data_IF_683204790806
#
_entry.id   IF_683204790806
#
_cell.length_a   1.000
_cell.length_b   1.000
_cell.length_c   1.000
_cell.angle_alpha   90.00
_cell.angle_beta   90.00
_cell.angle_gamma   90.00
#
_symmetry.space_group_name_H-M   'P 1'
#
loop_
_entity.id
_entity.type
_entity.pdbx_description
1 polymer ?
#
# COMPACT_ATOMS: atom_id res chain seq x y z
N UNK A 1 3.34 -15.22 42.51
CA UNK A 1 2.43 -14.18 42.38
C UNK A 1 2.34 -14.30 41.22
N UNK A 2 0.86 -13.82 41.22
CA UNK A 2 0.00 -13.42 39.56
C UNK A 2 0.95 -13.18 38.70
N UNK A 3 1.43 -13.72 37.62
CA UNK A 3 1.79 -13.60 36.55
C UNK A 3 1.09 -11.88 35.53
N UNK A 4 1.88 -11.16 35.20
CA UNK A 4 1.32 -10.02 34.81
C UNK A 4 0.99 -10.15 33.60
N UNK A 5 1.49 -11.05 33.08
CA UNK A 5 0.31 -12.18 31.32
C UNK A 5 -0.62 -12.26 31.59
N UNK A 6 -1.33 -12.44 32.98
CA UNK A 6 -2.83 -12.92 33.24
C UNK A 6 -3.78 -12.01 33.35
N UNK A 7 -2.97 -10.59 33.55
CA UNK A 7 -3.59 -9.37 33.51
C UNK A 7 -4.33 -9.22 32.33
N UNK A 8 -5.53 -8.04 31.99
CA UNK A 8 -6.08 -7.95 30.79
C UNK A 8 -5.57 -6.33 30.25
N UNK A 9 -4.84 -6.76 28.74
CA UNK A 9 -4.30 -5.61 28.26
C UNK A 9 -5.27 -5.14 27.20
N UNK A 10 -5.26 -3.60 27.33
CA UNK A 10 -6.09 -2.81 25.73
C UNK A 10 -4.42 -2.70 25.22
N UNK A 11 -4.65 -2.68 23.67
CA UNK A 11 -3.36 -2.93 22.63
C UNK A 11 -4.34 -1.95 21.74
N UNK A 12 -3.65 -0.91 21.54
CA UNK A 12 -3.92 -0.32 19.73
C UNK A 12 -2.83 0.28 18.86
N UNK A 13 -2.94 -0.75 17.60
CA UNK A 13 -2.73 -0.73 16.84
C UNK A 13 -2.51 0.15 15.79
N UNK A 14 -1.18 0.87 15.33
CA UNK A 14 -1.64 1.96 14.29
C UNK A 14 -0.76 0.93 13.09
N UNK A 15 -1.10 1.25 11.70
CA UNK A 15 -0.35 0.81 10.57
C UNK A 15 -0.14 2.55 9.89
N UNK A 16 1.09 1.89 8.93
CA UNK A 16 1.43 2.99 7.93
C UNK A 16 1.98 2.56 6.68
N UNK A 17 1.83 3.38 5.94
CA UNK A 17 2.49 2.79 4.14
C UNK A 17 3.85 3.97 4.37
N UNK A 18 4.71 3.56 3.65
CA UNK A 18 5.94 4.22 3.71
C UNK A 18 6.70 3.54 2.38
N UNK A 19 7.52 4.63 1.67
CA UNK A 19 8.17 4.56 0.63
C UNK A 19 9.75 3.25 1.08
N UNK A 20 9.44 1.87 0.77
CA UNK A 20 10.42 1.17 1.31
C UNK A 20 12.12 1.59 1.28
N UNK A 21 12.15 2.27 0.19
CA UNK A 21 13.87 3.03 -0.29
C UNK A 21 14.00 4.12 0.87
N UNK A 22 13.13 5.04 1.55
CA UNK A 22 13.30 5.84 2.44
C UNK A 22 12.98 5.66 3.88
N UNK A 23 12.74 4.17 4.26
CA UNK A 23 13.32 4.10 5.67
C UNK A 23 13.92 3.16 5.98
N UNK A 24 14.93 3.33 6.91
CA UNK A 24 15.68 2.63 7.06
C UNK A 24 15.58 1.80 9.13
N UNK A 25 15.01 0.32 8.87
CA UNK A 25 14.65 0.05 10.02
C UNK A 25 15.99 -0.02 11.30
N UNK A 26 15.45 0.39 12.35
CA UNK A 26 16.25 0.89 13.56
C UNK A 26 15.58 0.55 14.75
N UNK A 27 16.28 -0.86 15.41
CA UNK A 27 15.90 -1.44 16.76
C UNK A 27 15.99 -0.21 17.78
N UNK A 28 14.73 -0.12 18.59
CA UNK A 28 14.81 1.01 19.82
C UNK A 28 15.45 -0.15 21.10
N UNK A 29 16.09 0.56 21.87
CA UNK A 29 16.80 0.45 22.88
C UNK A 29 16.22 -1.08 23.59
N UNK A 30 14.85 -1.36 23.57
CA UNK A 30 14.43 -2.92 24.23
C UNK A 30 14.40 -3.87 22.96
N UNK A 31 14.58 -3.55 21.82
CA UNK A 31 14.81 -4.69 20.32
C UNK A 31 16.25 -4.68 19.96
N UNK A 32 16.48 -6.14 19.94
CA UNK A 32 17.42 -6.78 19.74
C UNK A 32 17.78 -6.67 18.09
N UNK A 33 17.02 -6.46 17.10
CA UNK A 33 16.84 -5.89 15.52
C UNK A 33 15.94 -5.41 15.39
N UNK A 34 15.54 -4.96 14.05
CA UNK A 34 14.86 -4.75 13.58
C UNK A 34 14.63 -5.12 11.90
N UNK A 35 14.10 -5.17 11.12
CA UNK A 35 13.80 -5.62 9.89
C UNK A 35 12.95 -5.58 9.08
N UNK A 36 12.93 -5.49 7.75
CA UNK A 36 11.80 -5.53 6.82
C UNK A 36 11.82 -7.29 6.70
N UNK A 37 10.26 -7.66 6.16
CA UNK A 37 9.82 -8.73 5.86
C UNK A 37 8.68 -8.95 5.07
N UNK A 38 8.90 -9.81 4.42
CA UNK A 38 7.50 -10.15 2.74
C UNK A 38 6.58 -10.48 4.25
N UNK A 39 5.41 -9.64 3.25
CA UNK A 39 4.38 -10.09 4.61
C UNK A 39 3.54 -11.97 4.25
N UNK A 40 4.03 -12.45 3.71
CA UNK A 40 3.83 -13.81 3.11
C UNK A 40 4.88 -14.71 4.24
N UNK A 41 6.12 -14.02 4.65
CA UNK A 41 7.22 -14.88 5.12
C UNK A 41 7.26 -14.30 6.50
N UNK A 42 6.38 -13.76 7.31
CA UNK A 42 6.22 -13.36 8.95
C UNK A 42 6.56 -14.59 9.47
N UNK A 43 7.36 -14.24 10.53
CA UNK A 43 7.83 -15.42 11.19
C UNK A 43 6.79 -15.76 12.14
N UNK A 44 6.94 -16.77 13.12
CA UNK A 44 5.43 -16.85 14.27
C UNK A 44 5.86 -15.53 15.30
N UNK A 45 4.66 -14.90 15.31
CA UNK A 45 4.95 -14.02 16.04
C UNK A 45 4.13 -14.16 17.94
N UNK A 46 4.67 -13.88 19.03
CA UNK A 46 4.22 -13.99 20.37
C UNK A 46 2.67 -13.18 20.49
N UNK A 47 2.37 -13.79 21.54
CA UNK A 47 1.10 -13.24 22.03
C UNK A 47 -0.23 -13.38 20.87
N UNK A 48 -1.28 -11.92 20.63
CA UNK A 48 -2.04 -11.86 19.95
C UNK A 48 -1.50 -11.03 18.35
N UNK A 49 -0.12 -11.14 18.40
CA UNK A 49 0.55 -9.88 17.58
C UNK A 49 0.07 -10.11 15.86
N UNK A 50 0.07 -11.57 15.46
CA UNK A 50 -0.62 -12.25 14.26
C UNK A 50 -1.62 -11.38 14.33
N UNK A 51 -2.83 -11.77 15.31
CA UNK A 51 -4.18 -10.85 14.78
C UNK A 51 -4.04 -9.51 14.28
N UNK A 52 -3.12 -9.10 15.07
CA UNK A 52 -2.89 -6.98 14.92
C UNK A 52 -2.41 -7.28 13.52
N UNK A 53 -1.66 -8.20 13.20
CA UNK A 53 -1.25 -7.67 11.54
C UNK A 53 -2.39 -8.34 10.35
N UNK A 54 -3.17 -9.24 11.11
CA UNK A 54 -4.02 -9.92 9.95
C UNK A 54 -5.17 -8.07 10.23
N UNK A 55 -5.61 -8.00 11.07
CA UNK A 55 -6.28 -6.50 11.20
C UNK A 55 -5.72 -5.59 10.68
N UNK A 56 -5.02 -5.47 10.84
CA UNK A 56 -3.92 -4.23 9.91
C UNK A 56 -4.16 -3.78 8.83
N UNK A 57 -3.86 -5.57 8.12
CA UNK A 57 -3.70 -5.91 6.57
C UNK A 57 -5.45 -5.42 5.88
N UNK A 58 -6.22 -6.39 6.68
CA UNK A 58 -7.31 -6.34 6.54
C UNK A 58 -8.14 -4.41 6.59
N UNK A 59 -7.77 -3.94 7.44
CA UNK A 59 -7.71 -2.61 7.15
C UNK A 59 -7.40 -1.93 5.78
N UNK A 60 -6.08 -2.36 5.93
CA UNK A 60 -5.47 -1.69 4.69
C UNK A 60 -6.01 -1.71 3.40
N UNK A 61 -6.49 -2.92 2.97
CA UNK A 61 -6.95 -3.65 1.73
C UNK A 61 -8.71 -3.10 1.73
N UNK A 62 -9.52 -2.94 2.75
CA UNK A 62 -10.58 -1.84 3.06
C UNK A 62 -10.37 -0.37 2.56
N UNK A 63 -9.45 -0.25 3.38
CA UNK A 63 -9.13 1.55 3.09
C UNK A 63 -8.78 1.85 1.35
N UNK A 64 -8.26 0.63 0.23
CA UNK A 64 -7.36 0.51 -0.78
C UNK A 64 -9.17 0.73 -1.60
N UNK A 65 -10.36 0.17 -1.21
CA UNK A 65 -11.36 0.31 -1.95
C UNK A 65 -12.21 1.75 -1.78
N UNK A 66 -11.94 2.31 -0.83
CA UNK A 66 -13.10 3.19 -0.71
C UNK A 66 -12.15 4.68 -1.23
N UNK A 67 -10.24 4.74 -1.08
CA UNK A 67 -9.22 5.89 -1.82
C UNK A 67 -8.00 4.88 -2.51
N UNK A 68 -7.99 5.66 -3.65
CA UNK A 68 -6.84 5.46 -4.65
C UNK A 68 -5.53 5.38 -3.90
N UNK A 69 -4.90 4.51 -3.28
CA UNK A 69 -3.40 4.42 -2.34
C UNK A 69 -2.70 4.12 -3.69
N UNK A 70 -1.61 4.76 -4.06
CA UNK A 70 -0.51 4.67 -4.45
C UNK A 70 0.46 6.05 -4.83
N UNK A 71 -0.27 7.01 -4.11
CA UNK A 71 0.74 8.27 -4.31
C UNK A 71 1.82 8.87 -3.35
N UNK A 72 2.08 8.37 -2.45
CA UNK A 72 2.91 7.78 -1.22
C UNK A 72 3.64 6.76 -1.34
N UNK A 73 3.05 5.44 -2.05
CA UNK A 73 3.72 4.44 -2.31
C UNK A 73 4.76 4.20 -3.81
N UNK A 74 4.23 5.18 -4.83
CA UNK A 74 5.13 4.65 -6.29
C UNK A 74 5.70 5.75 -6.06
N UNK A 75 6.72 5.81 -6.85
CA UNK A 75 7.61 7.22 -7.47
C UNK A 75 6.58 8.10 -8.20
N UNK A 76 7.07 9.45 -8.35
CA UNK A 76 6.14 10.76 -8.60
C UNK A 76 5.57 10.03 -9.82
N UNK A 77 6.61 9.89 -10.80
CA UNK A 77 6.10 8.85 -12.16
C UNK A 77 6.63 7.73 -12.05
N UNK A 78 5.34 7.40 -12.59
CA UNK A 78 5.05 5.72 -12.79
C UNK A 78 4.50 5.00 -13.46
N UNK A 79 4.37 3.54 -14.03
CA UNK A 79 3.96 3.00 -15.34
C UNK A 79 2.81 2.52 -14.31
N UNK A 80 1.27 2.44 -15.79
CA UNK A 80 0.43 1.50 -15.05
C UNK A 80 0.44 0.18 -14.54
N UNK A 81 1.25 -0.71 -15.51
CA UNK A 81 1.42 -1.70 -14.70
C UNK A 81 2.42 -2.09 -13.20
N UNK A 82 3.33 -1.18 -13.19
CA UNK A 82 3.35 -0.72 -11.52
C UNK A 82 2.44 -0.79 -10.60
N UNK A 83 1.69 0.55 -10.91
CA UNK A 83 0.45 0.68 -9.84
C UNK A 83 -0.47 -0.40 -9.96
N UNK A 84 -1.02 -1.18 -11.20
CA UNK A 84 -1.46 -2.38 -10.83
C UNK A 84 -0.90 -3.59 -10.01
N UNK A 85 0.40 -3.62 -9.94
CA UNK A 85 1.25 -4.76 -9.34
C UNK A 85 1.30 -4.39 -7.46
N UNK A 86 1.42 -2.94 -7.24
CA UNK A 86 0.73 -2.71 -5.80
C UNK A 86 -0.35 -2.60 -5.34
N UNK A 87 -1.41 -2.67 -6.52
CA UNK A 87 -2.61 -2.82 -6.00
C UNK A 87 -2.79 -4.72 -5.43
N UNK A 88 -2.07 -5.58 -6.59
CA UNK A 88 -2.24 -6.95 -6.76
C UNK A 88 -1.55 -7.27 -5.16
N UNK A 89 -0.56 -6.61 -5.03
CA UNK A 89 0.25 -7.11 -3.95
C UNK A 89 -0.29 -6.89 -2.79
N UNK A 90 -0.83 -5.51 -2.23
CA UNK A 90 -1.92 -5.31 -1.46
C UNK A 90 -2.91 -6.21 -1.03
N UNK A 91 -4.04 -6.59 -2.45
CA UNK A 91 -5.13 -7.10 -2.64
C UNK A 91 -4.87 -8.95 -2.24
N UNK A 92 -3.84 -9.00 -2.76
CA UNK A 92 -3.48 -10.67 -2.55
C UNK A 92 -4.13 -11.43 -3.82
N UNK A 93 -4.31 -10.46 -4.90
CA UNK A 93 -5.22 -11.14 -5.67
C UNK A 93 -4.81 -10.50 -7.15
N UNK A 94 -4.99 -11.25 -8.07
CA UNK A 94 -4.46 -11.02 -9.81
C UNK A 94 -5.52 -9.74 -10.05
N UNK A 95 -5.00 -9.15 -11.04
CA UNK A 95 -6.46 -7.91 -11.15
C UNK A 95 -6.44 -7.99 -12.67
N UNK A 96 -7.72 -7.88 -13.68
CA UNK A 96 -7.99 -7.80 -15.05
C UNK A 96 -7.25 -6.15 -15.87
N UNK A 97 -5.80 -6.86 -16.26
CA UNK A 97 -4.96 -5.27 -16.55
C UNK A 97 -6.25 -4.12 -17.19
N UNK A 98 -7.05 -5.05 -17.74
CA UNK A 98 -8.35 -3.62 -18.90
C UNK A 98 -8.93 -3.44 -17.91
N UNK A 99 -9.39 -3.91 -16.82
CA UNK A 99 -10.65 -3.23 -16.19
C UNK A 99 -9.84 -2.73 -14.90
N UNK A 100 -8.81 -2.86 -14.32
CA UNK A 100 -7.94 -2.18 -13.51
C UNK A 100 -7.44 -0.62 -14.23
N UNK A 101 -6.79 -0.67 -15.53
CA UNK A 101 -6.60 0.37 -16.25
C UNK A 101 -8.09 1.32 -16.61
N UNK A 102 -8.85 0.89 -17.08
CA UNK A 102 -10.13 1.43 -17.18
C UNK A 102 -10.77 2.45 -15.81
N UNK A 103 -10.48 1.26 -14.72
CA UNK A 103 -11.17 1.86 -13.52
C UNK A 103 -10.63 3.01 -13.12
N UNK A 104 -8.67 2.66 -13.14
CA UNK A 104 -8.14 3.48 -12.33
C UNK A 104 -7.95 5.09 -13.00
N UNK A 105 -7.96 5.01 -14.66
CA UNK A 105 -8.65 6.01 -15.65
C UNK A 105 -9.66 7.10 -15.11
N UNK A 106 -10.85 5.99 -14.87
CA UNK A 106 -12.35 6.51 -14.78
C UNK A 106 -12.30 7.84 -13.65
N UNK A 107 -11.32 7.54 -12.50
CA UNK A 107 -11.33 8.36 -11.22
C UNK A 107 -10.80 9.63 -11.76
N UNK A 108 -9.83 10.33 -12.57
CA UNK A 108 -9.57 11.62 -12.99
C UNK A 108 -8.51 11.88 -12.32
N UNK A 109 -7.93 11.00 -11.67
CA UNK A 109 -6.98 11.48 -10.57
C UNK A 109 -5.30 11.22 -11.04
N UNK A 110 -5.03 10.75 -12.47
CA UNK A 110 -3.79 10.72 -12.73
C UNK A 110 -4.26 11.46 -14.48
N UNK A 111 -3.02 12.15 -14.12
CA UNK A 111 -1.94 12.93 -15.13
C UNK A 111 -1.05 11.84 -16.16
N UNK A 112 -1.72 11.61 -17.59
CA UNK A 112 -0.86 10.65 -18.39
C UNK A 112 0.09 12.01 -19.06
N UNK A 113 1.69 11.29 -18.62
CA UNK A 113 2.72 12.27 -19.23
C UNK A 113 3.16 11.74 -20.72
N UNK A 114 3.43 12.48 -21.15
CA UNK A 114 3.96 12.31 -23.12
C UNK A 114 5.40 11.09 -23.02
N UNK A 115 6.04 11.04 -21.49
CA UNK A 115 7.27 10.27 -21.92
C UNK A 115 6.87 9.12 -21.82
N UNK A 116 7.79 8.02 -21.47
CA UNK A 116 7.54 7.09 -21.58
C UNK A 116 8.80 6.06 -21.09
N UNK A 117 8.79 5.02 -20.16
CA UNK A 117 9.45 4.25 -19.03
C UNK A 117 10.88 4.56 -20.41
N UNK A 118 12.26 4.72 -19.66
CA UNK A 118 13.37 4.73 -20.34
C UNK A 118 14.36 2.97 -20.22
N UNK A 119 14.75 2.16 -21.04
CA UNK A 119 15.59 1.08 -21.17
C UNK A 119 14.40 -0.58 -21.01
N UNK A 120 13.28 -0.17 -21.53
CA UNK A 120 12.62 -0.95 -22.17
C UNK A 120 12.38 -1.95 -23.53
N UNK A 121 11.84 -2.70 -23.83
CA UNK A 121 11.82 -3.45 -25.23
C UNK A 121 10.39 -2.65 -25.85
N UNK A 122 10.71 -2.48 -27.49
CA UNK A 122 9.86 -1.78 -28.45
C UNK A 122 9.09 -0.56 -27.66
N UNK A 123 8.31 -1.28 -26.93
CA UNK A 123 7.03 -0.48 -26.47
C UNK A 123 6.82 -0.29 -25.19
N UNK A 124 7.95 0.71 -24.64
CA UNK A 124 7.72 1.38 -23.70
C UNK A 124 6.60 1.92 -23.64
N UNK A 125 5.81 1.78 -21.93
CA UNK A 125 4.49 1.89 -21.59
C UNK A 125 5.08 3.77 -20.87
N UNK A 126 3.55 4.57 -21.14
CA UNK A 126 3.45 5.70 -20.63
C UNK A 126 3.75 6.17 -19.02
N UNK A 127 4.20 6.92 -18.51
CA UNK A 127 4.17 7.57 -17.17
C UNK A 127 3.03 7.85 -16.62
N UNK A 128 2.83 8.19 -15.99
CA UNK A 128 2.02 8.57 -15.28
C UNK A 128 2.19 9.15 -13.72
N UNK A 129 1.19 10.46 -13.69
CA UNK A 129 1.75 10.82 -11.99
C UNK A 129 0.44 11.08 -11.58
N UNK A 130 0.14 11.28 -10.28
CA UNK A 130 -1.23 11.55 -9.66
C UNK A 130 -1.30 12.99 -10.20
N UNK A 131 -2.43 13.52 -10.07
CA UNK A 131 -3.07 15.35 -10.27
C UNK A 131 -3.05 15.83 -8.53
N UNK A 132 -2.50 15.82 -7.55
CA UNK A 132 -2.69 16.70 -6.19
C UNK A 132 -3.76 17.29 -6.54
N UNK A 133 -4.34 18.08 -7.08
CA UNK A 133 -5.49 18.77 -6.94
C UNK A 133 -6.66 17.93 -6.89
N UNK A 134 -6.84 17.16 -8.13
CA UNK A 134 -7.93 16.23 -8.87
C UNK A 134 -8.12 14.94 -7.65
N UNK A 135 -6.73 14.90 -7.57
CA UNK A 135 -7.23 13.67 -6.23
C UNK A 135 -7.62 14.30 -4.92
N UNK A 136 -7.65 15.54 -4.09
CA UNK A 136 -8.17 16.01 -2.63
C UNK A 136 -9.46 16.25 -3.49
N UNK A 137 -10.02 16.82 -4.38
CA UNK A 137 -10.88 17.20 -4.91
C UNK A 137 -11.78 16.03 -5.14
N UNK A 138 -11.17 14.85 -5.64
CA UNK A 138 -12.48 13.23 -5.58
C UNK A 138 -12.20 12.95 -4.19
N UNK A 139 -11.31 13.26 -3.49
CA UNK A 139 -11.90 12.41 -1.97
C UNK A 139 -12.71 13.50 -1.38
N UNK A 140 -12.89 14.89 -1.54
CA UNK A 140 -13.78 15.46 -0.61
C UNK A 140 -15.00 15.05 -1.35
N UNK A 141 -15.65 14.77 -2.59
CA UNK A 141 -17.19 14.44 -3.21
C UNK A 141 -16.95 12.54 -2.65
N UNK A 142 -16.10 12.21 -1.87
CA UNK A 142 -16.69 10.43 -1.47
C UNK A 142 -16.27 9.74 -2.79
N UNK A 143 -14.85 9.95 -3.02
CA UNK A 143 -14.66 9.11 -4.15
C UNK A 143 -14.62 7.60 -3.87
N UNK A 144 -15.22 6.54 -4.39
CA UNK A 144 -15.06 5.28 -4.19
C UNK A 144 -14.45 4.60 -4.85
N UNK A 145 -13.49 3.34 -5.03
CA UNK A 145 -12.52 3.15 -5.93
C UNK A 145 -13.16 1.43 -6.46
N UNK A 146 -13.71 0.82 -5.61
CA UNK A 146 -14.27 -0.60 -5.68
C UNK A 146 -13.51 -1.11 -6.48
N UNK A 147 -12.78 -1.65 -6.22
CA UNK A 147 -12.08 -3.17 -6.82
C UNK A 147 -12.43 -3.90 -6.55
#
# INVERSE_FOLDING_TARGET
GKSWLMDRFITVGYWAIVEFSKVVPAPDEFSLSCTWFDINEIPDLILDHSEIIDKALSSLRQHLNDYPIGKDLLPEKFTMPALQRLYETILDKELDRRNFQKKILSLGVLDKLKERKTGGAHKAPFLYRFNQKKYEAALRQGLKFGL
#
